data_IF_967534838728
#
_entry.id   IF_967534838728
#
_cell.length_a   1.000
_cell.length_b   1.000
_cell.length_c   1.000
_cell.angle_alpha   90.00
_cell.angle_beta   90.00
_cell.angle_gamma   90.00
#
_symmetry.space_group_name_H-M   'P 1'
#
loop_
_entity.id
_entity.type
_entity.pdbx_description
1 polymer ?
#
# COMPACT_ATOMS: atom_id res chain seq x y z
N UNK A 1 9.53 6.08 6.07
CA UNK A 1 8.07 5.69 6.67
C UNK A 1 8.21 4.76 8.13
N UNK A 2 8.58 3.40 7.51
CA UNK A 2 8.07 2.51 8.65
C UNK A 2 8.52 2.65 9.86
N UNK A 3 9.88 3.16 10.05
CA UNK A 3 10.28 4.23 12.03
C UNK A 3 9.24 5.04 12.08
N UNK A 4 8.80 5.62 11.08
CA UNK A 4 7.18 6.47 11.32
C UNK A 4 6.13 5.61 12.07
N UNK A 5 5.91 5.04 11.42
CA UNK A 5 4.72 4.05 11.66
C UNK A 5 4.66 3.50 12.97
N UNK A 6 6.08 3.07 13.24
CA UNK A 6 6.85 2.41 14.25
C UNK A 6 6.96 3.73 15.89
N UNK A 7 6.03 4.80 15.49
CA UNK A 7 6.24 5.63 16.44
C UNK A 7 7.35 6.36 16.66
N UNK A 8 8.26 6.58 16.14
CA UNK A 8 9.68 7.20 15.96
C UNK A 8 9.15 8.72 15.34
N UNK A 9 9.42 9.90 15.82
CA UNK A 9 9.22 11.25 15.30
C UNK A 9 9.76 11.99 14.18
N UNK A 10 9.60 12.60 13.37
CA UNK A 10 10.29 13.03 11.96
C UNK A 10 11.40 13.55 12.40
N UNK A 11 11.78 14.18 13.35
CA UNK A 11 13.24 14.68 13.48
C UNK A 11 14.26 13.60 14.14
N UNK A 12 13.95 12.24 14.49
CA UNK A 12 14.79 11.22 14.46
C UNK A 12 14.78 10.17 13.39
N UNK A 13 13.92 10.19 12.27
CA UNK A 13 14.06 9.27 11.37
C UNK A 13 15.29 9.00 10.68
N UNK A 14 16.63 9.66 10.78
CA UNK A 14 17.46 9.17 10.41
C UNK A 14 18.09 8.51 10.94
N UNK A 15 18.10 8.30 12.66
CA UNK A 15 18.85 7.69 13.35
C UNK A 15 18.68 6.31 12.97
N UNK A 16 19.18 5.02 13.04
CA UNK A 16 19.21 3.29 13.27
C UNK A 16 17.93 3.36 14.26
N UNK A 17 17.05 2.24 14.09
CA UNK A 17 15.80 1.95 15.41
C UNK A 17 15.26 0.61 14.40
N UNK A 18 15.58 -0.22 14.81
CA UNK A 18 15.28 -1.48 14.56
C UNK A 18 13.85 -2.02 14.69
N UNK A 19 14.00 -1.64 16.56
CA UNK A 19 12.64 -1.86 17.22
C UNK A 19 11.27 -1.19 16.70
N UNK A 20 11.48 -0.17 16.33
CA UNK A 20 10.25 0.77 16.17
C UNK A 20 10.11 0.36 14.35
N UNK A 21 10.95 -0.08 13.47
CA UNK A 21 10.83 -0.52 12.24
C UNK A 21 10.44 -2.13 12.69
N UNK A 22 10.24 -2.70 13.27
CA UNK A 22 9.54 -3.95 13.63
C UNK A 22 8.31 -3.52 13.84
N UNK A 23 8.01 -2.61 14.80
CA UNK A 23 6.53 -2.30 14.96
C UNK A 23 5.73 -1.61 13.72
N UNK A 24 6.25 -1.21 12.88
CA UNK A 24 5.64 0.15 11.78
C UNK A 24 5.92 -0.85 10.59
N UNK A 25 6.22 -2.03 10.54
CA UNK A 25 6.87 -2.84 9.23
C UNK A 25 5.69 -3.54 9.08
N UNK A 26 4.19 -3.71 9.89
CA UNK A 26 3.54 -4.61 9.39
C UNK A 26 2.31 -3.68 8.83
N UNK A 27 2.36 -2.45 8.81
CA UNK A 27 1.45 -1.41 7.72
C UNK A 27 2.16 -2.06 6.12
N UNK A 28 3.44 -2.47 5.88
CA UNK A 28 4.10 -2.61 4.60
C UNK A 28 3.36 -3.92 4.63
N UNK A 29 3.74 -5.16 5.65
CA UNK A 29 2.55 -6.69 5.63
C UNK A 29 1.41 -5.90 4.89
N UNK A 30 0.34 -5.40 5.26
CA UNK A 30 -0.99 -4.92 4.95
C UNK A 30 -1.33 -4.28 3.92
N UNK A 31 -0.15 -4.00 3.47
CA UNK A 31 0.07 -3.58 2.11
C UNK A 31 -0.09 -4.67 0.50
N UNK A 32 1.16 -5.03 0.90
CA UNK A 32 1.23 -6.23 -0.06
C UNK A 32 -0.21 -7.37 0.61
N UNK A 33 -0.56 -7.74 0.85
CA UNK A 33 -2.05 -8.22 1.35
C UNK A 33 -3.19 -7.75 0.43
N UNK A 34 -3.18 -6.37 0.53
CA UNK A 34 -4.09 -5.40 -0.57
C UNK A 34 -3.79 -5.63 -1.74
N UNK A 35 -2.25 -5.70 -1.83
CA UNK A 35 -2.24 -5.91 -3.52
C UNK A 35 -2.83 -7.36 -3.96
N UNK A 36 -2.44 -8.46 -3.60
CA UNK A 36 -3.00 -9.69 -3.38
C UNK A 36 -4.31 -9.95 -3.41
N UNK A 37 -5.30 -9.74 -2.81
CA UNK A 37 -6.58 -9.07 -2.86
C UNK A 37 -7.02 -8.57 -4.49
N UNK A 38 -6.62 -8.05 -5.33
CA UNK A 38 -6.45 -7.89 -6.46
C UNK A 38 -5.91 -8.76 -7.16
N UNK A 39 -5.47 -9.72 -6.90
CA UNK A 39 -5.44 -11.36 -7.65
C UNK A 39 -4.01 -10.93 -8.39
N UNK A 40 -3.03 -10.25 -7.88
CA UNK A 40 -1.79 -10.26 -8.30
C UNK A 40 -0.66 -9.96 -7.61
N UNK A 41 0.48 -10.84 -7.73
CA UNK A 41 1.97 -10.56 -7.09
C UNK A 41 2.69 -8.82 -6.86
N UNK A 42 2.86 -8.97 -5.85
CA UNK A 42 3.56 -7.50 -5.11
C UNK A 42 5.03 -7.81 -5.37
N UNK A 43 5.79 -6.71 -5.60
CA UNK A 43 7.35 -6.37 -5.63
C UNK A 43 7.56 -5.47 -4.37
N UNK A 44 8.23 -5.44 -3.59
CA UNK A 44 8.61 -4.37 -2.71
C UNK A 44 9.76 -3.57 -3.20
N UNK A 45 9.83 -2.61 -2.91
CA UNK A 45 10.92 -1.25 -3.97
C UNK A 45 11.29 -0.99 -1.87
N UNK A 46 12.44 -1.54 -1.71
CA UNK A 46 13.04 0.06 -1.12
C UNK A 46 13.73 1.26 -1.33
N UNK A 47 12.74 2.22 -1.15
CA UNK A 47 13.59 3.19 -1.61
C UNK A 47 14.25 3.95 -0.83
N UNK A 48 16.05 3.48 -0.92
CA UNK A 48 17.00 3.61 -0.03
C UNK A 48 17.25 5.55 0.08
N UNK A 49 17.80 5.57 1.42
CA UNK A 49 18.13 6.59 1.89
C UNK A 49 20.00 6.55 2.13
N UNK A 50 20.46 7.21 2.29
CA UNK A 50 21.91 7.30 2.52
C UNK A 50 21.89 7.34 4.10
N UNK A 51 20.75 7.48 4.99
CA UNK A 51 20.63 7.37 6.39
C UNK A 51 20.29 6.16 6.43
N UNK A 52 19.38 5.33 5.84
CA UNK A 52 19.17 3.33 6.15
C UNK A 52 20.61 2.70 6.52
N UNK A 53 20.50 2.12 7.34
CA UNK A 53 21.42 0.81 7.84
C UNK A 53 21.22 -0.19 6.92
N UNK A 54 21.81 -1.24 6.88
CA UNK A 54 22.30 -2.56 6.38
C UNK A 54 21.04 -3.57 7.52
N UNK A 55 21.20 -3.50 8.86
CA UNK A 55 20.24 -4.22 9.75
C UNK A 55 18.64 -3.88 9.61
N UNK A 56 18.55 -2.06 9.30
CA UNK A 56 17.35 -2.17 9.08
C UNK A 56 16.74 -2.70 7.60
N UNK A 57 17.56 -2.73 6.42
CA UNK A 57 17.03 -3.28 5.09
C UNK A 57 17.12 -4.55 5.22
N UNK A 58 18.34 -5.37 6.10
CA UNK A 58 18.03 -6.80 6.60
C UNK A 58 16.20 -7.30 6.68
N UNK A 59 16.08 -6.32 7.57
CA UNK A 59 14.49 -6.35 8.69
C UNK A 59 13.39 -6.67 7.67
N UNK A 60 13.42 -5.50 6.80
CA UNK A 60 12.50 -5.45 5.40
C UNK A 60 12.38 -6.44 4.77
N UNK A 61 13.87 -6.94 4.79
CA UNK A 61 13.66 -8.31 3.59
C UNK A 61 13.43 -9.70 4.14
N UNK A 62 14.01 -9.72 5.49
CA UNK A 62 13.31 -11.01 6.20
C UNK A 62 11.88 -10.57 5.77
N UNK A 63 11.35 -9.46 6.50
CA UNK A 63 9.88 -9.58 6.23
C UNK A 63 8.98 -9.79 5.29
N UNK A 64 9.78 -9.40 3.74
CA UNK A 64 9.09 -9.24 2.52
C UNK A 64 9.17 -10.76 1.95
N UNK A 65 9.92 -11.55 2.45
CA UNK A 65 10.57 -12.97 2.51
C UNK A 65 8.89 -13.69 2.98
N UNK A 66 9.22 -13.71 4.28
CA UNK A 66 8.23 -14.51 5.12
C UNK A 66 6.84 -14.23 4.28
N UNK A 67 6.45 -12.65 4.15
CA UNK A 67 5.58 -12.26 3.38
C UNK A 67 5.04 -13.43 1.77
N UNK A 68 6.50 -13.58 1.64
CA UNK A 68 6.14 -14.29 0.17
C UNK A 68 6.34 -13.35 -1.07
N UNK A 69 6.36 -12.13 -0.59
CA UNK A 69 6.44 -11.11 -1.69
C UNK A 69 8.20 -10.67 -1.91
N UNK A 70 8.66 -10.54 -3.46
CA UNK A 70 9.84 -10.09 -3.98
C UNK A 70 10.24 -8.63 -3.78
N UNK A 71 11.25 -8.05 -3.17
CA UNK A 71 11.62 -7.29 -2.25
C UNK A 71 12.91 -6.59 -3.49
N UNK A 72 12.94 -5.81 -3.61
CA UNK A 72 14.25 -5.17 -4.51
C UNK A 72 14.84 -3.59 -4.05
N UNK A 73 15.85 -3.17 -4.45
CA UNK A 73 16.75 -1.97 -3.88
C UNK A 73 16.31 -1.21 -4.76
N UNK A 74 16.22 0.11 -4.73
CA UNK A 74 16.35 1.18 -5.28
C UNK A 74 16.59 2.36 -4.64
N UNK A 75 18.09 2.65 -5.92
CA UNK A 75 19.07 3.82 -5.51
C UNK A 75 18.53 4.58 -7.23
N UNK A 76 17.78 4.77 -7.23
CA UNK A 76 17.56 5.69 -8.43
C UNK A 76 17.97 7.28 -8.55
N UNK A 77 17.72 7.70 -7.03
CA UNK A 77 17.71 8.88 -6.93
C UNK A 77 19.08 9.12 -6.50
N UNK A 78 20.21 8.72 -6.33
CA UNK A 78 21.50 8.95 -6.21
C UNK A 78 22.23 8.24 -7.72
N UNK A 79 21.72 7.04 -8.49
CA UNK A 79 22.60 6.47 -9.47
C UNK A 79 21.87 6.56 -10.46
N UNK A 80 20.59 7.32 -10.54
CA UNK A 80 19.83 7.27 -12.04
C UNK A 80 19.10 5.82 -12.18
N UNK A 81 19.32 5.43 -13.51
CA UNK A 81 18.91 4.24 -14.29
C UNK A 81 19.65 2.92 -13.70
N UNK A 82 20.49 3.00 -13.84
CA UNK A 82 21.92 1.79 -12.99
C UNK A 82 20.89 1.94 -11.60
N UNK A 83 20.83 2.62 -10.63
CA UNK A 83 19.71 2.65 -9.21
C UNK A 83 18.76 1.70 -9.47
N UNK A 84 18.21 1.53 -10.70
CA UNK A 84 17.03 0.79 -10.91
C UNK A 84 16.72 -0.65 -11.23
N UNK A 85 17.80 -0.74 -11.49
CA UNK A 85 18.22 -2.43 -12.36
C UNK A 85 17.52 -3.38 -11.37
N UNK A 86 17.89 -3.21 -10.48
CA UNK A 86 17.92 -5.05 -9.43
C UNK A 86 16.01 -4.69 -8.94
N UNK A 87 15.66 -3.23 -9.32
CA UNK A 87 13.98 -3.43 -9.05
C UNK A 87 12.65 -3.95 -10.60
N UNK A 88 13.75 -3.41 -11.77
CA UNK A 88 13.30 -3.58 -12.98
C UNK A 88 13.52 -5.21 -13.45
N UNK A 89 14.81 -5.96 -12.78
CA UNK A 89 14.81 -7.40 -12.68
C UNK A 89 13.64 -7.67 -12.02
N UNK A 90 13.40 -7.81 -10.77
CA UNK A 90 12.29 -7.83 -9.63
C UNK A 90 11.09 -7.93 -10.51
N UNK A 91 10.62 -6.82 -10.85
CA UNK A 91 9.27 -6.79 -12.03
C UNK A 91 9.54 -7.68 -13.26
N UNK A 92 10.39 -7.85 -13.83
CA UNK A 92 10.31 -8.63 -14.91
C UNK A 92 9.98 -9.93 -14.39
N UNK A 93 11.01 -10.35 -13.71
CA UNK A 93 10.94 -12.25 -13.02
C UNK A 93 9.48 -12.29 -12.75
N UNK A 94 9.22 -11.66 -11.83
CA UNK A 94 7.70 -11.84 -11.37
C UNK A 94 6.43 -12.22 -12.34
N UNK A 95 6.52 -10.85 -13.35
CA UNK A 95 5.91 -11.13 -14.30
C UNK A 95 5.82 -12.40 -15.47
N UNK A 96 7.63 -12.70 -15.40
CA UNK A 96 7.86 -14.20 -16.07
C UNK A 96 7.23 -15.49 -15.57
N UNK A 97 7.50 -14.96 -14.05
CA UNK A 97 6.83 -16.46 -12.75
C UNK A 97 5.72 -16.51 -12.70
N UNK A 98 4.83 -15.40 -12.95
CA UNK A 98 3.06 -15.22 -12.76
C UNK A 98 2.46 -15.86 -14.73
N UNK A 99 3.30 -15.90 -15.54
CA UNK A 99 2.59 -14.96 -17.00
C UNK A 99 1.36 -16.41 -16.81
N UNK A 100 0.51 -16.18 -17.02
CA UNK A 100 -0.76 -17.03 -17.23
C UNK A 100 -1.51 -17.63 -16.20
N UNK A 101 -1.10 -17.39 -15.03
CA UNK A 101 -1.56 -17.73 -13.60
C UNK A 101 -2.48 -16.59 -12.77
N UNK A 102 -2.13 -15.01 -13.05
CA UNK A 102 -2.73 -14.04 -12.47
C UNK A 102 -3.81 -13.88 -12.73
N UNK A 103 -4.88 -13.37 -11.87
CA UNK A 103 -6.29 -13.43 -12.47
C UNK A 103 -6.80 -11.78 -11.56
N UNK A 104 -6.10 -11.03 -11.89
CA UNK A 104 -6.62 -9.73 -11.66
C UNK A 104 -8.32 -9.79 -11.68
N UNK A 105 -8.80 -9.12 -10.47
CA UNK A 105 -10.19 -8.90 -10.65
C UNK A 105 -10.15 -7.07 -9.66
N UNK A 106 -11.25 -6.62 -10.00
CA UNK A 106 -11.85 -5.39 -8.84
C UNK A 106 -11.83 -6.22 -7.44
N UNK A 107 -12.53 -5.91 -6.42
CA UNK A 107 -12.23 -6.31 -5.38
C UNK A 107 -13.76 -5.92 -4.91
N UNK A 108 -14.87 -4.98 -6.03
CA UNK A 108 -16.30 -4.95 -5.97
C UNK A 108 -16.36 -4.94 -7.10
N UNK A 109 -17.81 -5.99 -7.74
CA UNK A 109 -18.54 -5.04 -8.52
C UNK A 109 -18.95 -4.21 -8.98
N UNK A 110 -18.71 -3.54 -10.10
CA UNK A 110 -19.19 -2.10 -10.80
C UNK A 110 -20.08 -1.86 -10.53
N UNK A 111 -21.73 -3.15 -10.92
CA UNK A 111 -22.62 -2.74 -10.85
C UNK A 111 -23.51 -2.40 -9.49
N UNK A 112 -22.59 -2.33 -8.10
CA UNK A 112 -23.16 -1.85 -7.02
C UNK A 112 -23.27 -0.38 -6.96
N UNK A 113 -23.75 0.24 -5.80
CA UNK A 113 -24.05 1.69 -5.64
C UNK A 113 -22.71 2.04 -5.14
N UNK A 114 -22.47 3.28 -4.76
CA UNK A 114 -21.30 4.03 -4.82
C UNK A 114 -20.80 3.77 -3.43
N UNK A 115 -22.23 3.70 -2.18
CA UNK A 115 -22.09 3.42 -0.62
C UNK A 115 -21.74 1.92 -1.11
N UNK A 116 -22.25 0.87 -1.38
CA UNK A 116 -21.86 -0.42 -1.55
C UNK A 116 -20.14 -0.57 -1.61
N UNK A 117 -20.05 -0.03 -2.80
CA UNK A 117 -18.62 0.05 -3.22
C UNK A 117 -17.43 0.62 -2.13
N UNK A 118 -17.94 2.18 -1.52
CA UNK A 118 -16.99 2.43 -0.70
C UNK A 118 -16.99 1.57 0.94
N UNK A 119 -18.09 1.05 1.03
CA UNK A 119 -18.15 -0.11 2.15
C UNK A 119 -17.68 -1.27 2.06
N UNK A 120 -17.42 -1.64 1.03
CA UNK A 120 -16.44 -3.16 0.28
C UNK A 120 -14.27 -1.89 0.38
N UNK A 121 -14.84 -1.17 0.25
CA UNK A 121 -12.85 -0.55 0.11
C UNK A 121 -12.66 -0.49 1.68
N UNK A 122 -13.34 0.14 2.36
CA UNK A 122 -13.57 0.71 3.68
C UNK A 122 -13.01 -0.48 4.45
N UNK A 123 -13.73 -1.86 4.10
CA UNK A 123 -13.40 -3.22 5.07
C UNK A 123 -12.65 -3.77 4.43
N UNK A 124 -12.30 -4.20 3.28
CA UNK A 124 -10.96 -5.23 2.59
C UNK A 124 -9.78 -4.38 2.69
N UNK A 125 -9.98 -2.99 2.80
CA UNK A 125 -8.62 -2.21 1.89
C UNK A 125 -8.27 -1.34 3.36
N UNK A 126 -9.09 -0.91 4.07
CA UNK A 126 -8.61 -0.13 5.23
C UNK A 126 -9.16 -0.76 6.63
N UNK A 127 -9.54 -1.80 6.47
CA UNK A 127 -9.79 -2.84 7.50
C UNK A 127 -10.85 -2.11 8.95
N UNK A 128 -11.63 -1.27 8.74
CA UNK A 128 -12.33 -0.29 9.20
C UNK A 128 -13.90 -1.42 9.69
N UNK A 129 -14.23 -1.18 10.45
CA UNK A 129 -15.92 -1.67 10.45
C UNK A 129 -16.70 -1.20 9.90
N UNK A 130 -16.66 0.13 8.53
CA UNK A 130 -17.76 1.07 8.11
C UNK A 130 -17.08 1.99 7.67
N UNK A 131 -17.86 2.85 7.52
CA UNK A 131 -18.04 4.42 6.59
C UNK A 131 -19.29 5.49 6.95
N UNK A 132 -18.57 6.51 7.74
CA UNK A 132 -19.93 7.13 8.18
C UNK A 132 -19.66 8.51 6.58
N UNK A 133 -20.27 9.18 6.42
CA UNK A 133 -20.84 10.31 5.53
C UNK A 133 -21.27 11.67 5.73
N UNK A 134 -20.30 12.37 5.48
CA UNK A 134 -21.16 13.83 6.13
C UNK A 134 -22.14 14.34 5.27
N UNK A 135 -23.16 15.12 5.60
CA UNK A 135 -24.08 15.40 4.74
C UNK A 135 -23.69 16.19 3.24
N UNK A 136 -22.57 16.99 3.24
CA UNK A 136 -21.94 17.67 2.00
C UNK A 136 -21.34 15.68 1.17
N UNK A 137 -20.84 14.75 1.65
CA UNK A 137 -20.72 13.31 1.17
C UNK A 137 -21.86 12.83 0.86
N UNK A 138 -23.11 13.40 1.35
CA UNK A 138 -24.26 12.41 0.76
C UNK A 138 -25.63 12.84 0.02
N UNK A 139 -24.81 14.43 -0.41
CA UNK A 139 -25.57 15.47 -1.35
C UNK A 139 -24.59 15.10 -2.63
N UNK A 140 -23.36 15.02 -2.92
CA UNK A 140 -22.28 14.85 -3.94
C UNK A 140 -22.39 13.50 -4.47
N UNK A 141 -22.70 12.32 -3.78
CA UNK A 141 -23.30 11.09 -3.68
C UNK A 141 -24.46 10.86 -4.75
N UNK A 142 -25.80 11.63 -3.98
CA UNK A 142 -26.83 11.72 -4.70
C UNK A 142 -26.74 12.42 -5.77
N UNK A 143 -25.82 13.32 -6.28
CA UNK A 143 -25.50 14.35 -7.87
C UNK A 143 -24.97 13.77 -8.76
N UNK A 144 -24.22 12.71 -7.90
CA UNK A 144 -23.19 11.99 -8.71
C UNK A 144 -23.98 10.86 -9.77
N UNK A 145 -25.21 10.28 -8.55
CA UNK A 145 -26.07 9.13 -8.86
C UNK A 145 -27.26 9.80 -10.15
N UNK A 146 -27.72 10.97 -9.67
CA UNK A 146 -28.81 11.87 -10.73
C UNK A 146 -27.97 12.20 -12.25
N UNK A 147 -26.71 12.07 -12.34
CA UNK A 147 -26.04 11.91 -13.64
C UNK A 147 -25.71 10.57 -14.30
N UNK A 148 -26.09 9.99 -13.84
CA UNK A 148 -25.67 8.23 -14.63
C UNK A 148 -24.36 8.03 -13.85
N UNK A 149 -23.35 8.57 -13.27
CA UNK A 149 -22.00 8.25 -12.77
C UNK A 149 -21.96 6.77 -11.79
N UNK A 150 -22.87 6.66 -11.31
CA UNK A 150 -22.59 5.66 -9.67
C UNK A 150 -22.36 4.60 -10.63
N UNK A 151 -22.00 4.25 -11.69
CA UNK A 151 -21.46 2.32 -11.93
C UNK A 151 -20.25 2.73 -11.99
N UNK A 152 -19.57 3.95 -12.10
CA UNK A 152 -18.23 3.84 -12.42
C UNK A 152 -17.11 3.51 -11.14
N UNK A 153 -15.95 3.03 -11.41
CA UNK A 153 -15.21 3.06 -10.48
C UNK A 153 -14.86 4.08 -9.50
N UNK A 154 -14.78 3.86 -7.89
CA UNK A 154 -14.49 4.65 -6.85
C UNK A 154 -13.44 4.74 -6.70
N UNK A 155 -12.54 5.96 -6.94
CA UNK A 155 -10.91 6.05 -6.33
C UNK A 155 -10.89 6.47 -5.11
N UNK A 156 -10.62 6.03 -4.18
CA UNK A 156 -10.05 6.51 -2.76
C UNK A 156 -8.30 7.62 -3.32
N UNK A 157 -8.20 8.81 -3.57
CA UNK A 157 -6.82 9.15 -3.86
C UNK A 157 -6.09 9.40 -2.64
N UNK A 158 -6.76 9.65 -1.07
CA UNK A 158 -5.34 9.97 -0.21
C UNK A 158 -6.43 9.67 1.06
N UNK A 159 -5.63 8.77 2.06
CA UNK A 159 -5.49 8.20 3.23
C UNK A 159 -4.24 9.08 3.79
N UNK A 160 -4.91 9.86 5.09
CA UNK A 160 -3.57 10.51 5.66
C UNK A 160 -2.73 10.01 6.03
N UNK A 161 -2.98 9.04 6.70
CA UNK A 161 -2.33 8.20 7.82
C UNK A 161 -1.78 6.68 7.37
N UNK A 162 -2.22 6.64 6.55
CA UNK A 162 -1.94 5.25 5.66
C UNK A 162 -2.92 4.39 5.09
N UNK A 163 -3.21 3.78 6.33
CA UNK A 163 -4.69 2.82 6.64
C UNK A 163 -6.05 3.21 7.70
N UNK A 164 -5.43 4.20 7.85
CA UNK A 164 -6.41 4.87 8.75
C UNK A 164 -6.85 6.23 8.60
N UNK A 165 -7.61 6.86 9.49
CA UNK A 165 -7.84 8.24 9.59
C UNK A 165 -7.21 8.65 11.35
N UNK A 166 -6.95 7.57 11.99
CA UNK A 166 -6.42 8.21 13.51
C UNK A 166 -5.16 7.64 13.40
N UNK A 167 -3.73 8.80 13.74
CA UNK A 167 -2.51 8.61 13.25
C UNK A 167 -2.05 7.15 14.61
N UNK A 168 -2.85 7.47 15.03
CA UNK A 168 -2.29 6.17 16.40
C UNK A 168 -2.65 5.11 16.18
N UNK A 169 -3.50 4.68 14.89
CA UNK A 169 -3.75 2.98 14.39
C UNK A 169 -2.58 2.65 12.88
N UNK A 170 -1.61 1.69 13.42
CA UNK A 170 -1.16 1.02 11.98
C UNK A 170 -1.89 0.12 11.79
#
# INVERSE_FOLDING_TARGET
>A
ALKYNGGVPKTELTAENTEALRKGIVNLGTHIENMRKYGVPAVVAINHFYTDTEAEIAIVREYCEKMGAKVAFSDVFLKGGEGGIELANAVIDTINENEGKTNFAPIYDEKLSIKEKLNIIVREIYRADGVSYTTGAEKAIKEIEAIGFDKLPVCVAKTQYSLSDDPTKL
#
